data_IF_663954941169
#
_entry.id   IF_663954941169
#
_cell.length_a   1.000
_cell.length_b   1.000
_cell.length_c   1.000
_cell.angle_alpha   90.00
_cell.angle_beta   90.00
_cell.angle_gamma   90.00
#
_symmetry.space_group_name_H-M   'P 1'
#
loop_
_entity.id
_entity.type
_entity.pdbx_description
1 polymer ?
#
# COMPACT_ATOMS: atom_id res chain seq x y z
N UNK A 1 1.01 11.12 -9.60
CA UNK A 1 0.02 10.10 -10.32
C UNK A 1 0.24 8.81 -10.68
N UNK A 2 -0.41 7.91 -10.07
CA UNK A 2 0.30 6.42 -10.49
C UNK A 2 -0.59 5.74 -11.47
N UNK A 3 0.10 5.44 -12.44
CA UNK A 3 -0.24 5.30 -13.94
C UNK A 3 -0.02 3.59 -13.84
N UNK A 4 -1.03 2.32 -14.06
CA UNK A 4 -0.11 0.97 -14.22
C UNK A 4 0.10 0.50 -15.19
N UNK A 5 0.89 -0.14 -15.56
CA UNK A 5 1.65 -0.65 -16.96
C UNK A 5 0.79 -0.32 -18.08
N UNK A 6 1.30 0.28 -19.43
CA UNK A 6 0.91 0.01 -20.50
C UNK A 6 0.49 -1.09 -21.26
N UNK A 7 1.29 -2.07 -20.90
CA UNK A 7 1.91 -3.77 -21.17
C UNK A 7 0.59 -3.97 -20.81
N UNK A 8 -0.12 -4.35 -19.63
CA UNK A 8 -1.16 -4.96 -19.21
C UNK A 8 -2.65 -4.25 -19.32
N UNK A 9 -2.62 -3.05 -18.94
CA UNK A 9 -3.68 -2.02 -18.80
C UNK A 9 -3.43 -1.12 -20.00
N UNK A 10 -3.90 -1.23 -20.74
CA UNK A 10 -4.31 -0.37 -22.20
C UNK A 10 -5.53 1.14 -22.12
N UNK A 11 -6.57 1.02 -21.02
CA UNK A 11 -7.86 1.88 -21.16
C UNK A 11 -6.48 2.91 -20.05
N UNK A 12 -7.16 4.22 -20.54
CA UNK A 12 -6.58 5.09 -20.02
C UNK A 12 -7.68 5.49 -18.76
N UNK A 13 -6.66 5.67 -17.62
CA UNK A 13 -7.47 5.74 -16.72
C UNK A 13 -7.67 7.63 -16.52
N UNK A 14 -8.75 7.95 -16.09
CA UNK A 14 -9.38 8.89 -15.30
C UNK A 14 -8.83 9.38 -14.36
N UNK A 15 -8.44 11.11 -13.89
CA UNK A 15 -7.19 11.51 -12.76
C UNK A 15 -8.00 10.77 -11.35
N UNK A 16 -9.36 10.82 -11.20
CA UNK A 16 -10.03 10.31 -9.59
C UNK A 16 -9.40 8.66 -9.60
N UNK A 17 -9.97 8.07 -10.70
CA UNK A 17 -9.03 6.28 -10.77
C UNK A 17 -7.57 6.48 -10.64
N UNK A 18 -6.81 7.22 -10.96
CA UNK A 18 -5.26 7.24 -10.43
C UNK A 18 -5.14 7.10 -9.03
N UNK A 19 -5.68 8.10 -8.57
CA UNK A 19 -5.78 8.79 -7.40
C UNK A 19 -6.09 7.60 -6.68
N UNK A 20 -7.35 6.93 -6.57
CA UNK A 20 -7.82 5.50 -6.42
C UNK A 20 -6.89 4.58 -6.15
N UNK A 21 -6.44 4.39 -7.31
CA UNK A 21 -4.88 3.37 -7.51
C UNK A 21 -4.42 3.62 -6.67
N UNK A 22 -3.46 4.77 -6.72
CA UNK A 22 -2.39 5.07 -5.55
C UNK A 22 -2.56 5.29 -4.07
N UNK A 23 -4.14 5.34 -3.62
CA UNK A 23 -4.32 5.08 -2.64
C UNK A 23 -4.28 3.63 -2.22
N UNK A 24 -4.46 2.51 -2.92
CA UNK A 24 -5.06 1.17 -2.62
C UNK A 24 -3.67 0.55 -2.65
N UNK A 25 -2.33 0.75 -3.85
CA UNK A 25 -1.37 0.62 -4.07
C UNK A 25 -0.25 1.08 -2.34
N UNK A 26 -0.69 2.18 -2.09
CA UNK A 26 0.03 2.66 -0.49
C UNK A 26 -0.22 1.23 0.48
N UNK A 27 -1.57 1.23 0.72
CA UNK A 27 -2.64 -0.20 1.37
C UNK A 27 -1.75 -1.43 1.14
N UNK A 28 -1.90 -1.46 -0.19
CA UNK A 28 -1.01 -3.32 -0.22
C UNK A 28 0.45 -3.09 0.34
N UNK A 29 1.36 -2.07 0.25
CA UNK A 29 2.23 -2.59 0.83
C UNK A 29 2.42 -2.50 1.91
N UNK A 30 2.98 -3.23 2.87
CA UNK A 30 3.20 -3.58 4.17
C UNK A 30 3.90 -2.29 4.85
N UNK A 31 4.88 -1.12 3.98
CA UNK A 31 5.64 -0.24 4.83
C UNK A 31 4.85 1.18 4.29
N UNK A 32 3.89 0.96 3.58
CA UNK A 32 3.15 2.30 3.04
C UNK A 32 3.13 3.58 3.96
N UNK A 33 3.12 4.82 3.06
CA UNK A 33 2.85 5.41 4.35
C UNK A 33 0.95 5.67 4.92
N UNK A 34 0.38 5.00 4.52
CA UNK A 34 -0.68 4.71 4.91
C UNK A 34 -0.63 3.70 6.65
N UNK A 35 0.24 2.94 6.42
CA UNK A 35 0.59 2.17 7.95
C UNK A 35 0.91 2.73 9.14
N UNK A 36 1.15 3.94 8.66
CA UNK A 36 2.07 4.78 9.65
C UNK A 36 1.23 5.77 10.53
N UNK A 37 -0.12 5.70 10.06
CA UNK A 37 -1.17 6.87 10.23
C UNK A 37 -1.63 6.85 11.84
N UNK A 38 -1.18 5.63 12.15
CA UNK A 38 -1.57 5.59 13.65
C UNK A 38 -0.15 5.15 14.72
N UNK A 39 0.54 5.65 13.67
CA UNK A 39 1.92 5.65 14.99
C UNK A 39 3.12 6.55 15.19
N UNK A 40 3.39 7.36 16.53
CA UNK A 40 4.03 8.52 16.45
C UNK A 40 5.21 7.73 16.37
N UNK A 41 6.42 8.29 15.15
CA UNK A 41 7.74 8.17 15.27
C UNK A 41 8.62 9.25 16.04
N UNK A 42 9.42 8.60 16.28
CA UNK A 42 10.59 9.01 17.56
C UNK A 42 11.21 10.15 16.52
N UNK A 43 12.34 11.34 16.71
CA UNK A 43 12.32 12.17 15.64
C UNK A 43 13.67 11.27 15.25
N UNK A 44 14.44 12.03 14.08
CA UNK A 44 15.33 11.15 13.62
C UNK A 44 16.70 11.81 14.31
N UNK A 45 17.91 10.54 14.72
CA UNK A 45 19.03 10.78 15.52
C UNK A 45 18.76 10.11 16.46
N UNK A 46 17.15 9.60 16.79
CA UNK A 46 17.41 8.97 18.18
C UNK A 46 16.82 7.54 17.94
N UNK A 47 17.21 6.68 19.17
CA UNK A 47 16.75 5.26 18.72
C UNK A 47 15.47 4.67 18.17
N UNK A 48 15.49 4.23 17.12
CA UNK A 48 14.05 4.10 16.83
C UNK A 48 12.90 3.44 17.56
N UNK A 49 11.79 4.20 17.73
CA UNK A 49 10.81 3.86 18.30
C UNK A 49 9.37 4.24 18.02
N UNK A 50 8.43 3.85 18.02
CA UNK A 50 7.11 3.91 17.58
C UNK A 50 6.22 3.80 18.28
N UNK A 51 5.46 4.57 18.92
CA UNK A 51 4.38 4.49 19.76
C UNK A 51 2.85 4.60 18.70
N UNK A 52 1.89 3.43 19.06
CA UNK A 52 0.83 3.47 18.37
C UNK A 52 -0.23 4.08 19.21
N UNK A 53 -1.17 5.37 18.85
CA UNK A 53 -1.70 6.41 19.47
C UNK A 53 -2.75 6.39 20.10
N UNK A 54 -3.34 5.08 19.87
CA UNK A 54 -4.45 5.06 20.66
C UNK A 54 -3.94 3.80 22.05
N UNK A 55 -3.34 3.18 21.47
CA UNK A 55 -3.32 1.68 22.81
C UNK A 55 -1.74 1.70 23.43
N UNK A 56 -1.20 2.85 23.06
CA UNK A 56 -0.07 3.12 23.84
C UNK A 56 0.98 2.00 23.47
N UNK A 57 1.32 1.01 22.47
CA UNK A 57 2.11 -0.19 22.76
C UNK A 57 3.06 0.75 21.52
N UNK A 58 4.55 0.51 22.43
CA UNK A 58 5.38 0.41 22.01
C UNK A 58 6.00 -0.54 20.75
N UNK A 59 6.60 0.15 19.89
CA UNK A 59 7.73 -0.83 18.99
C UNK A 59 9.39 -0.41 18.58
N UNK A 60 10.45 -1.08 18.98
CA UNK A 60 11.36 -0.64 18.24
C UNK A 60 12.14 -0.97 17.56
N UNK A 61 11.26 -1.63 15.64
CA UNK A 61 11.61 -2.05 14.79
C UNK A 61 10.44 -1.32 14.06
N UNK A 62 10.77 -0.99 12.65
CA UNK A 62 10.01 -1.13 11.52
C UNK A 62 9.22 -1.76 11.20
N UNK A 63 9.98 -3.61 11.37
CA UNK A 63 8.72 -4.36 10.91
C UNK A 63 8.47 -5.06 11.73
N UNK A 64 8.53 -4.68 13.19
CA UNK A 64 6.48 -4.88 13.74
C UNK A 64 5.85 -4.07 13.24
N UNK A 65 5.90 -2.77 12.68
CA UNK A 65 4.87 -2.21 11.74
C UNK A 65 4.41 -2.91 11.49
N UNK A 66 5.00 -3.37 10.46
CA UNK A 66 4.42 -3.88 8.83
C UNK A 66 3.58 -5.18 9.13
N UNK A 67 4.01 -5.85 10.37
CA UNK A 67 3.22 -6.97 10.81
C UNK A 67 2.28 -7.07 11.62
N UNK A 68 1.47 -6.16 11.91
CA UNK A 68 0.53 -5.27 12.47
C UNK A 68 -0.46 -4.59 11.64
N UNK A 69 -0.45 -4.00 10.28
CA UNK A 69 -1.13 -3.09 9.64
C UNK A 69 -2.13 -3.88 8.94
N UNK A 70 -3.68 -4.19 8.98
CA UNK A 70 -4.00 -4.66 8.08
C UNK A 70 -3.87 -4.20 6.51
N UNK A 71 -3.73 -5.07 5.75
CA UNK A 71 -3.62 -4.20 4.05
C UNK A 71 -4.47 -4.17 3.30
N UNK A 72 -4.58 -3.48 2.17
CA UNK A 72 -5.59 -3.34 1.77
C UNK A 72 -6.66 -2.13 1.58
N UNK A 73 -7.77 -1.78 1.53
CA UNK A 73 -8.57 -0.83 2.05
C UNK A 73 -10.25 -0.72 1.56
N UNK A 74 -10.90 0.29 1.68
CA UNK A 74 -12.20 0.39 1.06
C UNK A 74 -12.23 1.16 -0.35
N UNK A 75 -12.99 0.78 -0.96
CA UNK A 75 -13.08 1.68 -2.56
C UNK A 75 -14.32 1.78 -2.40
N UNK A 76 -15.21 3.22 -2.01
CA UNK A 76 -16.31 3.42 -1.34
C UNK A 76 -16.44 4.84 -2.81
N UNK A 77 -15.98 4.77 -3.46
CA UNK A 77 -16.32 5.90 -4.52
C UNK A 77 -18.05 5.96 -5.19
N UNK A 78 -18.73 6.88 -5.36
CA UNK A 78 -20.18 6.58 -6.16
C UNK A 78 -19.92 5.35 -7.24
N UNK A 79 -20.84 4.84 -7.34
CA UNK A 79 -20.97 4.23 -8.66
C UNK A 79 -21.31 4.66 -9.60
N UNK A 80 -20.48 3.75 -10.97
CA UNK A 80 -20.35 4.49 -12.56
C UNK A 80 -18.97 5.11 -12.64
N UNK A 81 -18.14 5.03 -11.10
CA UNK A 81 -16.57 5.95 -11.47
C UNK A 81 -15.55 4.69 -12.12
N UNK A 82 -16.03 3.60 -11.80
CA UNK A 82 -15.41 2.56 -12.83
C UNK A 82 -14.10 2.02 -11.60
N UNK A 83 -15.05 1.39 -10.61
CA UNK A 83 -14.50 0.83 -9.05
C UNK A 83 -13.08 -0.06 -10.01
N UNK A 84 -14.01 -0.98 -10.80
CA UNK A 84 -13.81 -2.06 -11.28
C UNK A 84 -12.22 -2.05 -12.22
N UNK A 85 -12.14 -1.23 -12.87
CA UNK A 85 -11.40 -0.71 -13.95
C UNK A 85 -10.14 -0.40 -12.84
N UNK A 86 -10.30 0.01 -11.68
CA UNK A 86 -9.17 0.75 -10.51
C UNK A 86 -8.78 -0.89 -9.99
N UNK A 87 -9.51 -1.60 -9.61
CA UNK A 87 -8.99 -2.82 -9.13
C UNK A 87 -7.97 -3.96 -10.09
N UNK A 88 -8.93 -3.76 -11.68
CA UNK A 88 -7.75 -4.32 -12.72
C UNK A 88 -6.29 -3.84 -12.80
N UNK A 89 -6.46 -2.57 -12.44
CA UNK A 89 -4.93 -2.14 -12.70
C UNK A 89 -4.36 -1.83 -11.55
N UNK A 90 -4.94 -2.18 -10.25
CA UNK A 90 -3.84 -2.71 -9.39
C UNK A 90 -3.31 -4.06 -9.20
N UNK A 91 -4.15 -4.80 -9.74
CA UNK A 91 -3.62 -6.49 -10.19
C UNK A 91 -2.59 -6.26 -10.99
N UNK A 92 -3.16 -5.61 -12.41
CA UNK A 92 -1.93 -5.58 -13.36
C UNK A 92 -0.68 -5.02 -12.75
N UNK A 93 -0.83 -3.89 -11.88
CA UNK A 93 0.22 -3.14 -11.07
C UNK A 93 1.49 -3.90 -10.08
N UNK A 94 0.22 -4.61 -9.85
CA UNK A 94 0.86 -6.06 -8.66
C UNK A 94 1.88 -7.40 -9.23
N UNK A 95 1.19 -7.30 -10.35
CA UNK A 95 1.74 -8.45 -10.84
C UNK A 95 3.17 -8.07 -11.69
N UNK A 96 3.34 -6.87 -12.39
CA UNK A 96 4.60 -6.67 -12.57
C UNK A 96 5.32 -6.87 -11.42
N UNK A 97 5.15 -5.83 -10.29
CA UNK A 97 5.73 -6.10 -9.16
C UNK A 97 7.12 -7.42 -8.86
N UNK A 98 5.82 -8.34 -9.25
CA UNK A 98 6.01 -9.65 -8.84
C UNK A 98 7.04 -10.35 -9.78
N UNK A 99 7.44 -9.60 -10.90
CA UNK A 99 8.14 -10.49 -11.90
C UNK A 99 9.62 -9.41 -11.55
N UNK A 100 9.52 -8.12 -10.85
CA UNK A 100 10.58 -7.81 -10.80
C UNK A 100 11.32 -8.35 -9.69
N UNK A 101 10.68 -8.59 -8.03
CA UNK A 101 10.73 -9.06 -6.97
C UNK A 101 10.92 -10.60 -7.27
N UNK A 102 11.71 -11.64 -7.49
CA UNK A 102 11.63 -13.30 -7.64
C UNK A 102 11.70 -13.59 -6.10
N UNK A 103 10.31 -14.11 -5.89
CA UNK A 103 10.10 -15.13 -4.82
C UNK A 103 11.60 -15.68 -3.97
N UNK A 104 11.62 -15.39 -3.12
CA UNK A 104 12.79 -16.80 -2.22
C UNK A 104 12.38 -17.52 -1.96
N UNK A 105 12.81 -18.31 -2.32
CA UNK A 105 12.10 -20.28 -1.87
C UNK A 105 12.00 -19.54 -0.73
N UNK A 106 10.51 -20.98 -0.81
CA UNK A 106 9.81 -21.31 0.88
C UNK A 106 10.90 -22.30 1.47
N UNK A 107 11.32 -21.78 2.82
CA UNK A 107 12.36 -22.65 3.88
C UNK A 107 11.76 -24.28 3.46
N UNK A 108 12.27 -25.00 3.69
CA UNK A 108 11.86 -26.50 3.88
C UNK A 108 11.29 -26.91 5.22
#
# INVERSE_FOLDING_TARGET
MMTPPHSIIQTPLLPHQKTGLAFLWDREIPNGQSARNLWATSPPGSTFNARHIITNKVVSSFESLSTNTPLGGLLADDMGLGKTIQAISLIGTSKERMIETPIAPCPP
#
